data_IF_819016655332
#
_entry.id   IF_819016655332
#
_cell.length_a   1.000
_cell.length_b   1.000
_cell.length_c   1.000
_cell.angle_alpha   90.00
_cell.angle_beta   90.00
_cell.angle_gamma   90.00
#
_symmetry.space_group_name_H-M   'P 1'
#
loop_
_entity.id
_entity.type
_entity.pdbx_description
1 polymer ?
#
# COMPACT_ATOMS: atom_id res chain seq x y z
N UNK A 1 15.35 -1.87 3.05
CA UNK A 1 13.89 -1.87 2.88
C UNK A 1 13.90 -2.48 1.64
N UNK A 2 13.31 -3.53 1.31
CA UNK A 2 13.03 -4.24 -0.05
C UNK A 2 11.70 -3.26 -1.25
N UNK A 3 12.14 -3.59 -2.35
CA UNK A 3 11.46 -3.10 -2.95
C UNK A 3 10.14 -3.82 -4.05
N UNK A 4 10.17 -5.09 -2.98
CA UNK A 4 9.36 -6.11 -3.40
C UNK A 4 8.09 -5.66 -2.49
N UNK A 5 6.99 -5.71 -2.97
CA UNK A 5 5.75 -5.52 -1.98
C UNK A 5 5.42 -6.86 -1.10
N UNK A 6 5.83 -8.07 -1.72
CA UNK A 6 5.83 -9.54 -1.24
C UNK A 6 6.25 -9.84 0.04
N UNK A 7 7.16 -9.17 0.04
CA UNK A 7 8.23 -8.63 1.55
C UNK A 7 7.74 -7.87 2.85
N UNK A 8 6.60 -7.53 2.23
CA UNK A 8 6.21 -6.24 3.44
C UNK A 8 4.62 -6.78 4.11
N UNK A 9 4.86 -7.03 5.68
CA UNK A 9 3.68 -8.23 5.94
C UNK A 9 2.26 -7.08 6.50
N UNK A 10 2.66 -5.70 6.19
CA UNK A 10 2.01 -4.41 6.43
C UNK A 10 1.62 -3.46 5.62
N UNK A 11 0.90 -2.99 4.37
CA UNK A 11 0.83 -2.24 3.39
C UNK A 11 1.61 -0.70 4.01
N UNK A 12 1.81 -0.46 5.60
CA UNK A 12 1.87 0.57 5.52
C UNK A 12 3.30 0.94 5.49
N UNK A 13 3.76 -0.37 5.59
CA UNK A 13 5.51 -0.08 5.12
C UNK A 13 6.00 -0.29 4.09
N UNK A 14 5.56 -0.63 3.44
CA UNK A 14 5.56 -0.75 1.25
C UNK A 14 4.98 0.93 1.41
N UNK A 15 4.21 1.35 1.78
CA UNK A 15 3.77 2.89 1.34
C UNK A 15 4.61 3.76 1.72
N UNK A 16 5.38 3.59 3.31
CA UNK A 16 6.99 4.11 3.80
C UNK A 16 7.52 4.35 2.49
N UNK A 17 8.00 3.36 2.30
CA UNK A 17 9.04 2.75 1.26
C UNK A 17 8.54 3.83 -0.24
N UNK A 18 7.67 3.67 -0.64
CA UNK A 18 7.27 4.37 -1.72
C UNK A 18 7.26 5.70 -1.56
N UNK A 19 7.05 6.20 -0.20
CA UNK A 19 7.25 8.15 -0.02
C UNK A 19 8.84 8.41 0.42
N UNK A 20 10.11 7.10 0.53
CA UNK A 20 11.07 7.80 0.73
C UNK A 20 11.77 7.46 -0.74
N UNK A 21 11.56 7.04 -1.33
CA UNK A 21 11.71 6.80 -2.92
C UNK A 21 11.41 7.72 -3.33
N UNK A 22 10.22 8.71 -3.44
CA UNK A 22 9.43 9.55 -4.22
C UNK A 22 10.31 10.43 -3.52
N UNK A 23 10.20 10.63 -2.50
CA UNK A 23 10.85 11.91 -1.80
C UNK A 23 12.45 12.11 -2.11
N UNK A 24 13.07 11.24 -2.15
CA UNK A 24 14.66 10.81 -2.76
C UNK A 24 14.79 11.78 -4.23
N UNK A 25 13.77 11.06 -4.90
CA UNK A 25 13.67 11.53 -6.43
C UNK A 25 13.44 12.94 -6.62
N UNK A 26 12.41 13.44 -5.80
CA UNK A 26 11.25 15.01 -6.15
C UNK A 26 11.70 15.09 -4.56
N UNK A 27 12.08 15.98 -4.14
CA UNK A 27 12.20 16.98 -2.93
C UNK A 27 10.94 17.96 -2.66
N UNK A 28 10.07 17.92 -3.72
CA UNK A 28 8.61 18.69 -3.65
C UNK A 28 7.42 17.79 -3.49
N UNK A 29 7.90 16.41 -2.65
CA UNK A 29 7.09 15.15 -2.96
C UNK A 29 7.09 15.24 -1.31
N UNK A 30 6.40 15.67 -0.89
CA UNK A 30 6.17 16.17 0.51
C UNK A 30 4.59 15.28 1.42
N UNK A 31 4.67 15.27 2.95
CA UNK A 31 3.53 14.72 2.69
C UNK A 31 2.27 15.44 2.77
N UNK A 32 2.29 17.11 2.81
CA UNK A 32 1.17 17.81 2.47
C UNK A 32 1.07 17.50 0.97
N UNK A 33 1.94 17.65 0.10
CA UNK A 33 1.63 16.60 -1.40
C UNK A 33 0.99 15.54 -1.34
N UNK A 34 1.13 14.17 -0.56
CA UNK A 34 0.27 13.18 -0.40
C UNK A 34 -0.93 13.25 -0.08
N UNK A 35 -1.35 14.39 0.91
CA UNK A 35 -2.30 14.65 1.45
C UNK A 35 -3.44 15.41 0.65
N UNK A 36 -2.79 16.42 -0.59
CA UNK A 36 -3.80 16.79 -1.39
C UNK A 36 -3.77 15.76 -2.35
N UNK A 37 -3.24 14.91 -3.02
CA UNK A 37 -3.51 13.97 -3.85
C UNK A 37 -4.67 12.47 -3.10
N UNK A 38 -4.56 12.76 -2.11
CA UNK A 38 -5.01 11.86 -1.18
C UNK A 38 -6.60 11.91 -0.85
N UNK A 39 -6.91 13.02 -0.86
CA UNK A 39 -7.89 14.12 -0.29
C UNK A 39 -8.36 14.13 1.16
N UNK A 40 -7.38 13.60 1.57
CA UNK A 40 -6.83 13.57 3.27
C UNK A 40 -5.99 14.64 3.88
N UNK A 41 -6.42 14.74 5.38
CA UNK A 41 -5.84 16.02 5.79
C UNK A 41 -3.49 15.30 6.15
N UNK A 42 -2.56 16.05 6.00
CA UNK A 42 -1.17 15.65 6.21
C UNK A 42 -0.77 14.50 7.70
N UNK A 43 -1.67 15.47 8.60
CA UNK A 43 -2.03 14.82 9.74
C UNK A 43 -2.47 13.28 9.67
N UNK A 44 -3.49 12.73 9.03
CA UNK A 44 -3.80 11.45 8.60
C UNK A 44 -2.93 10.76 7.74
N UNK A 45 -2.27 11.33 7.14
CA UNK A 45 -0.89 10.97 5.83
C UNK A 45 0.15 10.25 7.09
N UNK A 46 0.49 11.05 7.70
CA UNK A 46 1.53 11.07 9.19
C UNK A 46 0.89 9.82 9.82
N UNK A 47 -0.14 9.48 10.08
CA UNK A 47 -0.48 8.47 11.04
C UNK A 47 -0.30 7.47 10.71
N UNK A 48 -1.04 7.36 9.28
CA UNK A 48 -0.84 6.40 8.54
C UNK A 48 0.63 5.95 8.51
N UNK A 49 1.73 6.60 7.98
CA UNK A 49 3.02 5.72 8.17
C UNK A 49 3.70 5.69 9.60
N UNK A 50 2.83 6.62 10.45
CA UNK A 50 3.03 6.15 11.95
C UNK A 50 2.53 4.54 12.24
N UNK A 51 1.48 4.27 11.63
CA UNK A 51 0.78 2.92 11.49
C UNK A 51 -0.12 3.34 13.05
N UNK A 52 -0.63 4.53 13.18
CA UNK A 52 -1.72 4.72 14.22
C UNK A 52 -3.15 4.82 13.53
N UNK A 53 -2.98 4.34 12.18
CA UNK A 53 -4.19 4.83 11.35
C UNK A 53 -4.80 3.68 9.90
N UNK A 54 -5.49 3.39 9.69
CA UNK A 54 -5.16 2.81 7.93
C UNK A 54 -6.27 3.42 7.17
N UNK A 55 -5.91 3.62 5.77
CA UNK A 55 -6.78 4.32 4.54
C UNK A 55 -8.05 3.37 5.23
N UNK A 56 -8.99 3.81 4.18
CA UNK A 56 -9.64 2.93 3.58
C UNK A 56 -9.87 2.66 2.51
N UNK A 57 -10.82 1.40 1.90
CA UNK A 57 -10.41 0.75 0.66
C UNK A 57 -11.14 2.10 -0.27
N UNK A 58 -11.90 2.59 -0.09
CA UNK A 58 -11.89 3.88 -1.12
C UNK A 58 -10.67 4.73 -1.47
N UNK A 59 -9.73 4.76 -0.92
CA UNK A 59 -8.71 5.37 -1.26
C UNK A 59 -7.70 4.97 -1.64
N UNK A 60 -7.81 3.43 -1.75
CA UNK A 60 -6.82 2.89 -2.43
C UNK A 60 -6.48 2.93 -3.86
N UNK A 61 -7.45 3.51 -5.01
CA UNK A 61 -6.97 4.06 -6.59
C UNK A 61 -5.77 5.60 -6.53
N UNK A 62 -6.55 6.38 -5.31
CA UNK A 62 -5.49 7.19 -5.22
C UNK A 62 -4.81 6.55 -4.76
N UNK A 63 -3.97 5.95 -3.67
CA UNK A 63 -2.96 5.94 -3.47
C UNK A 63 -1.61 4.72 -4.97
N UNK A 64 -2.62 3.81 -5.86
CA UNK A 64 -2.32 3.35 -6.82
C UNK A 64 -1.54 4.28 -7.96
N UNK A 65 -2.41 5.56 -7.77
CA UNK A 65 -2.03 6.78 -8.65
C UNK A 65 -1.14 7.72 -8.02
N UNK A 66 -0.89 7.99 -6.80
CA UNK A 66 0.11 8.64 -6.42
C UNK A 66 1.45 8.11 -6.03
N UNK A 67 1.06 7.01 -6.39
CA UNK A 67 2.79 6.06 -6.24
C UNK A 67 2.79 5.45 -7.68
N UNK A 68 2.20 5.48 -8.52
CA UNK A 68 2.11 5.16 -10.07
C UNK A 68 2.20 3.45 -10.30
N UNK A 69 1.76 2.92 -9.36
CA UNK A 69 1.41 1.43 -8.83
C UNK A 69 1.37 0.89 -10.42
N UNK A 70 2.26 -0.53 -10.91
CA UNK A 70 1.54 -1.32 -11.96
C UNK A 70 0.72 -1.92 -11.34
N UNK A 71 -0.25 -2.56 -12.62
CA UNK A 71 -1.84 -3.49 -12.41
C UNK A 71 -1.12 -4.95 -11.19
N UNK A 72 0.33 -5.18 -11.17
CA UNK A 72 0.62 -6.23 -9.96
C UNK A 72 0.63 -5.66 -8.87
N UNK A 73 1.45 -4.18 -8.52
CA UNK A 73 1.46 -4.15 -7.48
C UNK A 73 -0.09 -3.07 -6.72
N UNK A 74 -0.78 -2.78 -8.04
CA UNK A 74 -2.03 -2.39 -7.60
C UNK A 74 -2.88 -3.89 -6.42
N UNK A 75 -3.05 -5.08 -7.49
CA UNK A 75 -3.71 -5.79 -6.82
C UNK A 75 -3.01 -6.48 -5.75
N UNK A 76 -1.59 -6.38 -5.10
CA UNK A 76 -0.62 -6.73 -4.36
C UNK A 76 -0.93 -6.10 -2.79
N UNK A 77 -0.98 -4.81 -3.78
CA UNK A 77 -1.31 -3.93 -2.59
C UNK A 77 -2.72 -3.97 -1.51
N UNK A 78 -4.24 -4.16 -2.51
CA UNK A 78 -5.01 -4.25 -2.64
C UNK A 78 -5.28 -5.42 -1.52
N UNK A 79 -4.24 -6.66 -1.73
CA UNK A 79 -4.82 -7.84 -1.16
C UNK A 79 -3.67 -7.25 0.16
N UNK A 80 -2.66 -7.02 0.17
CA UNK A 80 -1.94 -6.61 1.65
C UNK A 80 -2.81 -5.69 2.55
N UNK A 81 -3.07 -5.02 1.80
CA UNK A 81 -4.72 -3.83 2.69
C UNK A 81 -5.26 -4.87 3.38
N UNK A 82 -6.25 -5.80 2.76
CA UNK A 82 -6.93 -6.53 3.11
C UNK A 82 -6.49 -7.48 4.06
N UNK A 83 -5.82 -8.13 3.78
CA UNK A 83 -4.70 -9.07 5.41
C UNK A 83 -4.55 -7.88 6.50
N UNK A 84 -3.96 -7.03 5.84
CA UNK A 84 -3.57 -6.32 7.03
C UNK A 84 -4.55 -5.57 7.99
N UNK A 85 -5.51 -5.31 7.69
CA UNK A 85 -6.61 -4.75 8.03
C UNK A 85 -7.90 -5.46 8.93
N UNK A 86 -8.29 -6.72 7.84
CA UNK A 86 -9.07 -8.12 8.33
C UNK A 86 -8.69 -8.25 9.56
N UNK A 87 -9.61 -8.55 11.01
CA UNK A 87 -9.52 -8.93 12.22
C UNK A 87 -9.66 -10.52 11.87
N UNK A 88 -10.35 -11.60 11.01
CA UNK A 88 -11.19 -12.12 10.71
C UNK A 88 -9.66 -13.21 10.42
N UNK A 89 -9.55 -14.53 10.81
CA UNK A 89 -8.68 -15.20 10.69
C UNK A 89 -8.43 -15.87 9.53
N UNK A 90 -10.24 -16.43 9.08
CA UNK A 90 -10.27 -16.83 7.83
C UNK A 90 -9.93 -15.89 6.64
N UNK A 91 -10.23 -15.05 7.08
CA UNK A 91 -10.15 -14.35 5.88
C UNK A 91 -8.58 -13.53 5.30
N UNK A 92 -8.07 -13.49 6.85
CA UNK A 92 -6.51 -12.97 6.64
C UNK A 92 -5.84 -14.39 6.14
N UNK A 93 -6.18 -15.68 6.28
CA UNK A 93 -5.84 -17.14 5.62
C UNK A 93 -5.81 -16.51 3.71
N UNK A 94 -7.18 -16.06 3.79
CA UNK A 94 -7.69 -16.06 2.16
C UNK A 94 -7.07 -15.25 1.75
N UNK A 95 -6.38 -13.56 1.92
CA UNK A 95 -5.67 -12.83 1.07
C UNK A 95 -4.54 -13.34 1.40
N UNK A 96 -3.60 -13.94 2.52
CA UNK A 96 -2.43 -14.69 2.41
C UNK A 96 -1.87 -15.70 1.02
N UNK A 97 -3.18 -16.35 1.37
CA UNK A 97 -2.87 -17.14 -0.28
C UNK A 97 -3.17 -16.70 -1.12
N UNK A 98 -3.90 -15.92 -1.73
CA UNK A 98 -4.19 -14.86 -2.48
C UNK A 98 -2.43 -13.99 -3.09
N UNK A 99 -2.05 -13.51 -1.90
CA UNK A 99 -0.80 -12.78 -2.53
C UNK A 99 0.23 -13.69 -2.49
N UNK A 100 0.49 -15.02 -2.11
CA UNK A 100 1.10 -16.11 -2.49
C UNK A 100 0.84 -16.33 -3.78
N UNK A 101 0.29 -17.10 -4.02
CA UNK A 101 -0.71 -16.89 -5.72
C UNK A 101 -0.01 -16.07 -6.36
N UNK A 102 0.25 -14.42 -6.02
CA UNK A 102 0.16 -13.17 -7.21
C UNK A 102 1.93 -13.63 -7.07
N UNK A 103 2.84 -13.78 -6.04
CA UNK A 103 4.05 -13.71 -5.72
C UNK A 103 4.59 -15.02 -6.67
N UNK A 104 3.75 -15.91 -6.80
CA UNK A 104 4.39 -17.22 -7.12
C UNK A 104 3.97 -17.41 -8.74
N UNK A 105 3.24 -16.18 -9.37
CA UNK A 105 2.33 -16.00 -10.58
C UNK A 105 1.17 -17.20 -11.21
N UNK A 106 1.04 -17.65 -10.03
CA UNK A 106 0.25 -18.69 -10.14
C UNK A 106 -1.74 -18.02 -10.18
N UNK A 107 -1.39 -16.58 -9.79
CA UNK A 107 -2.44 -16.04 -10.50
C UNK A 107 -2.03 -14.81 -11.35
N UNK A 108 -2.55 -15.10 -12.79
CA UNK A 108 -2.15 -14.27 -13.57
C UNK A 108 -2.74 -12.86 -14.18
N UNK A 109 -2.07 -11.40 -13.93
CA UNK A 109 -2.50 -10.14 -13.62
C UNK A 109 -2.85 -10.06 -15.57
N UNK A 110 -3.59 -9.65 -16.07
CA UNK A 110 -3.77 -9.19 -17.68
C UNK A 110 -3.54 -7.40 -17.47
#
# INVERSE_FOLDING_TARGET
>A
MSEHISEYTDYRDFLRYKYKEAKAKRATFSLQHCATQLEVSKTFVKFVFDKKRHFTFPTLPLVWSLFKLTPREQMQLTFLFCFTVSEDPTLKSHFKSVLDGIESNTIAIE
#
